data_IF_186752001232
#
_entry.id   IF_186752001232
#
_cell.length_a   1.000
_cell.length_b   1.000
_cell.length_c   1.000
_cell.angle_alpha   90.00
_cell.angle_beta   90.00
_cell.angle_gamma   90.00
#
_symmetry.space_group_name_H-M   'P 1'
#
loop_
_entity.id
_entity.type
_entity.pdbx_description
1 polymer ?
#
# COMPACT_ATOMS: atom_id res chain seq x y z
N UNK A 1 4.05 5.90 -10.84
CA UNK A 1 4.32 5.10 -9.23
C UNK A 1 6.25 5.04 -10.09
N UNK A 2 7.24 5.43 -8.83
CA UNK A 2 8.55 5.40 -8.94
C UNK A 2 9.11 3.55 -8.77
N UNK A 3 10.24 3.56 -9.63
CA UNK A 3 10.68 1.97 -9.19
C UNK A 3 10.91 1.68 -7.52
N UNK A 4 10.62 0.86 -7.18
CA UNK A 4 10.51 0.09 -5.67
C UNK A 4 9.23 0.78 -5.07
N UNK A 5 8.51 1.31 -5.26
CA UNK A 5 7.24 2.10 -4.44
C UNK A 5 6.37 0.91 -4.14
N UNK A 6 6.02 -0.25 -4.70
CA UNK A 6 5.98 -1.43 -3.71
C UNK A 6 6.15 -1.98 -2.54
N UNK A 7 7.61 -1.51 -2.20
CA UNK A 7 8.31 -2.11 -1.51
C UNK A 7 7.78 -1.27 -0.08
N UNK A 8 6.49 -0.12 -0.09
CA UNK A 8 6.43 0.53 1.08
C UNK A 8 4.70 0.40 1.05
N UNK A 9 3.94 -0.86 0.71
CA UNK A 9 3.31 -1.27 0.63
C UNK A 9 2.81 -2.22 1.62
N UNK A 10 1.79 -2.07 2.76
CA UNK A 10 1.38 -3.65 3.39
C UNK A 10 0.23 -4.13 2.77
N UNK A 11 -0.40 -4.93 2.15
CA UNK A 11 -1.31 -6.02 2.03
C UNK A 11 -2.01 -6.98 2.98
N UNK A 12 -2.95 -6.76 3.24
CA UNK A 12 -4.25 -7.61 4.42
C UNK A 12 -4.90 -8.00 3.96
N UNK A 13 -5.13 -9.29 3.54
CA UNK A 13 -6.17 -10.25 3.16
C UNK A 13 -7.17 -11.11 4.11
N UNK A 14 -8.26 -11.40 3.88
CA UNK A 14 -9.03 -12.00 4.60
C UNK A 14 -10.03 -12.69 3.60
N UNK A 15 -10.01 -13.95 4.21
CA UNK A 15 -10.59 -15.39 3.03
C UNK A 15 -10.09 -14.93 1.70
N UNK A 16 -8.70 -14.56 1.55
CA UNK A 16 -8.78 -14.41 0.24
C UNK A 16 -9.34 -13.23 -0.65
N UNK A 17 -10.04 -12.16 0.43
CA UNK A 17 -10.29 -10.93 -0.14
C UNK A 17 -9.38 -9.96 0.18
N UNK A 18 -8.73 -8.46 -0.26
CA UNK A 18 -8.44 -7.91 -0.01
C UNK A 18 -9.07 -6.91 0.77
N UNK A 19 -8.24 -6.88 2.37
CA UNK A 19 -9.73 -5.88 3.35
C UNK A 19 -8.99 -4.79 4.18
N UNK A 20 -7.02 -4.49 3.69
CA UNK A 20 -6.41 -3.19 4.16
C UNK A 20 -5.62 -3.17 3.19
N UNK A 21 -5.41 -1.81 3.10
CA UNK A 21 -3.91 -1.89 2.10
C UNK A 21 -3.29 -0.63 3.04
N UNK A 22 -1.78 -0.72 3.83
CA UNK A 22 -1.09 0.75 4.55
C UNK A 22 0.00 0.98 3.57
N UNK A 23 0.13 2.29 3.77
CA UNK A 23 1.26 2.62 3.03
C UNK A 23 2.28 3.51 3.71
N UNK A 24 3.51 3.04 3.70
CA UNK A 24 4.22 3.61 4.75
C UNK A 24 4.98 5.09 4.33
N UNK A 25 4.68 6.35 4.67
CA UNK A 25 5.48 7.54 4.64
C UNK A 25 6.48 7.58 5.50
N UNK A 26 7.06 8.79 5.20
CA UNK A 26 8.35 9.11 6.25
C UNK A 26 7.20 10.05 7.32
N UNK A 27 7.97 9.95 8.79
CA UNK A 27 7.81 11.07 9.90
C UNK A 27 7.27 11.93 9.50
N UNK A 28 8.31 13.14 8.73
CA UNK A 28 8.33 14.19 8.34
C UNK A 28 7.60 14.26 6.78
N UNK A 29 6.33 14.90 7.11
CA UNK A 29 5.64 15.28 5.82
C UNK A 29 5.72 16.64 5.29
N UNK A 30 6.28 16.55 4.37
CA UNK A 30 6.89 18.18 4.18
C UNK A 30 5.51 18.51 2.80
N UNK A 31 4.62 19.39 3.31
CA UNK A 31 3.78 19.84 2.94
C UNK A 31 3.98 20.31 1.71
N UNK A 32 2.79 19.70 0.63
CA UNK A 32 2.75 20.47 -1.02
C UNK A 32 4.07 19.07 -1.55
N UNK A 33 4.32 18.21 -1.56
CA UNK A 33 5.29 17.32 -1.59
C UNK A 33 4.17 16.19 -2.53
N UNK A 34 4.58 15.59 -3.50
CA UNK A 34 3.59 13.92 -4.25
C UNK A 34 4.34 12.90 -3.69
N UNK A 35 2.56 12.49 -3.05
CA UNK A 35 2.71 10.91 -2.43
C UNK A 35 3.44 10.08 -2.76
N UNK A 36 4.15 10.43 -4.55
CA UNK A 36 4.75 9.26 -5.12
C UNK A 36 6.47 9.33 -4.50
N UNK A 37 6.82 10.82 -4.00
CA UNK A 37 7.92 11.22 -3.99
C UNK A 37 8.36 11.10 -2.34
N UNK A 38 6.96 11.26 -1.22
CA UNK A 38 6.78 10.81 0.10
C UNK A 38 7.30 9.54 0.19
N UNK A 39 6.53 8.79 -0.64
CA UNK A 39 6.34 6.89 -0.77
C UNK A 39 8.60 6.68 -1.23
N UNK A 40 8.79 7.27 -1.74
CA UNK A 40 10.38 7.17 -2.26
C UNK A 40 11.43 7.15 -0.90
N UNK A 41 10.67 8.10 0.29
CA UNK A 41 11.81 8.62 1.42
C UNK A 41 11.33 7.49 2.38
N UNK A 42 10.44 7.02 2.87
CA UNK A 42 9.84 6.04 3.65
C UNK A 42 10.95 4.91 3.41
N UNK A 43 10.92 4.01 4.78
CA UNK A 43 11.51 2.63 4.72
C UNK A 43 11.11 1.84 4.60
N UNK A 44 11.47 0.81 3.75
CA UNK A 44 11.15 -0.26 2.90
C UNK A 44 10.66 -1.40 3.58
N UNK A 45 9.10 -1.46 3.99
CA UNK A 45 8.88 -2.54 4.67
C UNK A 45 7.86 -3.16 4.30
N UNK A 46 7.58 -3.72 3.29
CA UNK A 46 6.30 -4.25 2.35
C UNK A 46 6.28 -5.98 2.73
N UNK A 47 5.03 -6.04 3.59
CA UNK A 47 4.69 -7.21 4.00
C UNK A 47 3.16 -7.37 3.54
N UNK A 48 3.07 -9.05 2.98
CA UNK A 48 1.90 -9.05 2.70
C UNK A 48 1.71 -10.25 3.55
N UNK A 49 0.08 -10.86 3.93
CA UNK A 49 -0.27 -11.93 4.13
C UNK A 49 -1.39 -12.66 2.96
N UNK A 50 -1.41 -11.41 1.96
CA UNK A 50 -2.28 -12.15 1.08
C UNK A 50 -1.30 -13.41 0.06
N UNK A 51 -1.92 -14.03 -0.57
CA UNK A 51 -1.21 -15.18 -1.29
C UNK A 51 -0.68 -14.74 -2.78
N UNK A 52 0.00 -15.10 -3.93
CA UNK A 52 -0.09 -15.17 -5.22
C UNK A 52 -1.23 -14.07 -5.74
N UNK A 53 -2.06 -14.35 -4.86
CA UNK A 53 -3.50 -13.42 -5.71
C UNK A 53 -4.44 -12.96 -4.79
N UNK A 54 -5.17 -12.31 -4.50
CA UNK A 54 -6.08 -11.78 -4.25
C UNK A 54 -7.53 -11.08 -4.86
N UNK A 55 -8.84 -11.44 -4.33
CA UNK A 55 -10.39 -10.98 -4.55
C UNK A 55 -10.23 -9.35 -3.97
N UNK A 56 -10.45 -8.21 -5.18
CA UNK A 56 -11.23 -7.33 -4.73
C UNK A 56 -12.41 -6.98 -4.87
N UNK A 57 -12.94 -7.20 -3.57
CA UNK A 57 -15.03 -7.00 -3.54
C UNK A 57 -15.26 -5.95 -4.65
N UNK A 58 -16.36 -5.95 -5.43
CA UNK A 58 -17.27 -4.71 -6.75
C UNK A 58 -17.53 -4.18 -5.16
N UNK A 59 -16.94 -3.07 -5.72
CA UNK A 59 -17.81 -1.90 -5.22
C UNK A 59 -19.20 -1.92 -5.23
N UNK A 60 -19.99 -2.25 -3.67
CA UNK A 60 -21.20 -2.45 -3.71
C UNK A 60 -21.63 -1.30 -3.18
N UNK A 61 -22.49 -0.76 -4.43
CA UNK A 61 -24.00 -0.15 -4.31
C UNK A 61 -24.91 -0.43 -5.00
N UNK A 62 -25.04 -1.34 -3.98
CA UNK A 62 -26.76 -1.74 -3.88
C UNK A 62 -27.70 -0.96 -3.69
#
# INVERSE_FOLDING_TARGET
LGTGTHNQIELKCSGGNLVDLYITLPADIIHGESLGKLMGQGESRYKSNCGGSFHIDPTGFQ
#
